data_IF_120013132345
#
_entry.id   IF_120013132345
#
_cell.length_a   1.000
_cell.length_b   1.000
_cell.length_c   1.000
_cell.angle_alpha   90.00
_cell.angle_beta   90.00
_cell.angle_gamma   90.00
#
_symmetry.space_group_name_H-M   'P 1'
#
loop_
_entity.id
_entity.type
_entity.pdbx_description
1 polymer ?
#
# COMPACT_ATOMS: atom_id res chain seq x y z
N UNK A 1 -19.46 -21.97 -9.74
CA UNK A 1 -18.31 -23.29 -8.69
C UNK A 1 -17.67 -22.58 -7.98
N UNK A 2 -17.85 -23.36 -6.62
CA UNK A 2 -17.09 -22.79 -5.41
C UNK A 2 -15.11 -22.42 -5.08
N UNK A 3 -14.67 -21.64 -5.60
CA UNK A 3 -13.38 -21.18 -5.06
C UNK A 3 -12.73 -22.75 -4.16
N UNK A 4 -12.10 -23.04 -4.25
CA UNK A 4 -11.41 -23.87 -3.00
C UNK A 4 -10.67 -22.80 -2.22
N UNK A 5 -11.66 -22.71 -0.45
CA UNK A 5 -11.32 -21.62 0.50
C UNK A 5 -10.04 -21.92 0.63
N UNK A 6 -9.08 -22.83 0.08
CA UNK A 6 -7.72 -23.23 0.95
C UNK A 6 -6.93 -22.16 -0.30
N UNK A 7 -6.89 -21.17 -1.03
CA UNK A 7 -6.06 -20.77 -1.73
C UNK A 7 -5.57 -19.76 -1.71
N UNK A 8 -6.37 -18.67 -1.02
CA UNK A 8 -6.02 -17.34 -0.07
C UNK A 8 -4.78 -17.62 0.84
N UNK A 9 -5.06 -18.74 1.49
CA UNK A 9 -4.49 -18.90 2.96
C UNK A 9 -2.87 -19.81 2.62
N UNK A 10 -3.36 -20.36 1.57
CA UNK A 10 -1.42 -20.93 0.44
C UNK A 10 -0.85 -20.21 0.45
N UNK A 11 -1.23 -19.41 -0.25
CA UNK A 11 -0.50 -18.15 -0.92
C UNK A 11 -0.12 -17.53 -0.14
N UNK A 12 -1.24 -16.77 0.87
CA UNK A 12 -0.39 -16.13 2.34
C UNK A 12 0.40 -16.93 2.87
N UNK A 13 0.67 -17.93 3.35
CA UNK A 13 1.68 -18.59 3.85
C UNK A 13 3.17 -18.98 2.76
N UNK A 14 2.95 -19.06 1.31
CA UNK A 14 3.99 -18.98 0.19
C UNK A 14 4.73 -17.71 0.66
N UNK A 15 4.17 -16.68 0.64
CA UNK A 15 4.58 -15.45 0.74
C UNK A 15 5.75 -14.86 2.25
N UNK A 16 4.47 -15.66 3.43
CA UNK A 16 5.28 -15.73 4.59
C UNK A 16 6.75 -16.44 4.88
N UNK A 17 6.33 -17.64 4.29
CA UNK A 17 7.64 -18.41 4.23
C UNK A 17 8.65 -18.02 3.12
N UNK A 18 8.93 -17.59 2.10
CA UNK A 18 9.51 -16.62 1.08
C UNK A 18 9.94 -15.57 1.89
N UNK A 19 9.37 -14.53 2.42
CA UNK A 19 9.59 -13.69 2.99
C UNK A 19 10.79 -13.82 4.18
N UNK A 20 10.51 -14.44 4.71
CA UNK A 20 11.33 -15.29 5.84
C UNK A 20 12.71 -15.92 5.46
N UNK A 21 12.37 -16.78 4.31
CA UNK A 21 13.79 -17.61 3.69
C UNK A 21 14.69 -16.12 3.39
N UNK A 22 14.01 -15.05 2.43
CA UNK A 22 14.76 -13.62 1.78
C UNK A 22 15.63 -13.09 3.06
N UNK A 23 14.66 -13.23 4.30
CA UNK A 23 15.60 -12.36 5.51
C UNK A 23 16.81 -13.14 5.95
N UNK A 24 16.52 -14.99 5.94
CA UNK A 24 18.18 -15.32 6.14
C UNK A 24 18.97 -15.34 5.06
N UNK A 25 18.37 -15.19 3.58
CA UNK A 25 19.51 -15.06 2.30
C UNK A 25 18.84 -14.23 1.52
N UNK A 26 19.45 -13.24 1.61
CA UNK A 26 19.32 -11.75 0.82
C UNK A 26 19.24 -12.24 -0.48
N UNK A 27 20.60 -13.10 -0.66
CA UNK A 27 20.67 -12.88 -2.30
C UNK A 27 19.96 -13.73 -2.99
N UNK A 28 19.16 -14.57 -2.04
CA UNK A 28 17.49 -15.14 -3.16
C UNK A 28 16.49 -14.38 -3.30
N UNK A 29 16.54 -12.65 -3.11
CA UNK A 29 15.16 -12.08 -3.18
C UNK A 29 14.84 -12.31 -4.46
N UNK A 30 15.66 -11.98 -5.77
CA UNK A 30 15.09 -11.80 -7.27
C UNK A 30 14.17 -13.51 -7.61
N UNK A 31 14.89 -14.32 -7.08
CA UNK A 31 14.33 -15.79 -7.66
C UNK A 31 13.09 -15.60 -6.73
N UNK A 32 12.93 -16.19 -5.34
CA UNK A 32 11.89 -15.67 -4.23
C UNK A 32 11.19 -14.91 -4.48
N UNK A 33 11.30 -13.45 -4.85
CA UNK A 33 10.58 -12.46 -5.22
C UNK A 33 9.55 -12.64 -5.85
N UNK A 34 10.52 -12.86 -7.29
CA UNK A 34 10.08 -13.04 -9.07
C UNK A 34 8.88 -14.41 -8.48
N UNK A 35 9.21 -15.47 -8.20
CA UNK A 35 8.41 -16.57 -8.09
C UNK A 35 6.97 -16.34 -7.31
N UNK A 36 7.09 -15.24 -6.64
CA UNK A 36 6.05 -15.06 -5.62
C UNK A 36 5.13 -14.29 -5.87
N UNK A 37 5.49 -13.26 -6.94
CA UNK A 37 4.87 -12.13 -7.45
C UNK A 37 4.09 -12.65 -8.72
N UNK A 38 4.27 -14.03 -9.35
CA UNK A 38 3.72 -14.98 -10.22
C UNK A 38 2.92 -15.75 -9.22
N UNK A 39 2.97 -15.96 -8.64
CA UNK A 39 2.25 -16.64 -7.34
C UNK A 39 1.03 -16.04 -6.37
N UNK A 40 1.51 -14.87 -6.73
CA UNK A 40 0.85 -13.74 -5.72
C UNK A 40 -0.29 -13.55 -7.46
N UNK A 41 -0.20 -12.95 -8.32
CA UNK A 41 -0.90 -12.77 -9.98
C UNK A 41 -1.48 -14.10 -9.95
N UNK A 42 -1.32 -15.37 -9.94
CA UNK A 42 -2.05 -16.19 -10.18
C UNK A 42 -3.54 -16.39 -9.15
N UNK A 43 -3.08 -16.12 -7.66
CA UNK A 43 -3.68 -16.25 -7.01
C UNK A 43 -5.24 -14.96 -7.00
N UNK A 44 -4.53 -13.73 -7.66
CA UNK A 44 -5.35 -12.34 -7.83
C UNK A 44 -6.28 -13.30 -9.15
N UNK A 45 -6.05 -13.80 -9.62
CA UNK A 45 -6.47 -14.22 -11.42
C UNK A 45 -7.70 -15.65 -10.71
N UNK A 46 -7.39 -16.10 -10.14
CA UNK A 46 -8.33 -17.38 -9.06
C UNK A 46 -9.59 -16.91 -8.40
N UNK A 47 -9.10 -15.87 -7.77
CA UNK A 47 -10.04 -14.93 -6.78
C UNK A 47 -10.98 -14.07 -7.66
N UNK A 48 -9.90 -13.56 -8.76
CA UNK A 48 -11.02 -12.37 -9.47
C UNK A 48 -11.65 -13.29 -10.93
N UNK A 49 -13.26 -13.97 -10.62
CA UNK A 49 -13.76 -14.91 -12.15
C UNK A 49 -13.32 -15.55 -12.65
N UNK A 50 -12.23 -15.14 -13.50
CA UNK A 50 -11.06 -16.01 -13.54
C UNK A 50 -11.30 -15.37 -14.95
N UNK A 51 -11.48 -14.34 -14.96
CA UNK A 51 -10.81 -13.16 -16.49
C UNK A 51 -9.61 -12.46 -16.42
N UNK A 52 -8.47 -12.77 -16.72
CA UNK A 52 -7.57 -11.75 -17.25
C UNK A 52 -8.28 -11.21 -18.23
N UNK A 53 -7.33 -9.76 -17.48
CA UNK A 53 -8.00 -8.16 -18.53
C UNK A 53 -9.17 -7.55 -17.65
N UNK A 54 -10.36 -8.71 -16.92
CA UNK A 54 -10.98 -7.49 -16.49
C UNK A 54 -10.86 -6.42 -15.54
N UNK A 55 -11.25 -4.90 -15.85
CA UNK A 55 -11.13 -3.77 -14.85
C UNK A 55 -10.93 -4.49 -13.66
N UNK A 56 -12.10 -5.26 -13.06
CA UNK A 56 -11.91 -5.44 -11.60
C UNK A 56 -10.91 -6.17 -11.01
N UNK A 57 -9.91 -7.26 -11.90
CA UNK A 57 -9.00 -7.57 -11.50
C UNK A 57 -7.73 -6.37 -11.48
N UNK A 58 -7.64 -5.83 -12.29
CA UNK A 58 -6.32 -4.77 -12.48
C UNK A 58 -7.28 -4.11 -11.65
N UNK A 59 -8.16 -3.93 -10.49
CA UNK A 59 -8.24 -2.82 -9.86
C UNK A 59 -8.24 -3.88 -8.47
N UNK A 60 -8.58 -5.19 -8.44
CA UNK A 60 -7.67 -5.13 -6.64
C UNK A 60 -7.01 -5.59 -6.79
N UNK A 61 -5.96 -6.36 -8.06
CA UNK A 61 -4.58 -6.25 -8.12
C UNK A 61 -3.51 -4.87 -7.33
N UNK A 62 -4.07 -3.82 -7.27
CA UNK A 62 -3.39 -2.64 -7.24
C UNK A 62 -3.10 -2.82 -5.11
N UNK A 63 -3.72 -2.98 -4.66
CA UNK A 63 -3.01 -3.31 -3.02
C UNK A 63 -2.16 -3.72 -2.43
N UNK A 64 -2.60 -5.35 -3.08
CA UNK A 64 -1.57 -5.90 -3.02
C UNK A 64 -0.48 -6.13 -3.43
N UNK A 65 -0.35 -6.02 -5.00
CA UNK A 65 0.72 -5.69 -5.44
C UNK A 65 1.76 -4.32 -5.05
N UNK A 66 1.39 -3.78 -4.64
CA UNK A 66 2.12 -2.29 -4.21
C UNK A 66 2.77 -2.68 -2.91
N UNK A 67 1.77 -3.16 -1.50
CA UNK A 67 2.38 -3.76 -0.89
C UNK A 67 3.30 -4.70 -0.94
N UNK A 68 3.30 -5.87 -1.64
CA UNK A 68 3.84 -6.74 -2.14
C UNK A 68 5.48 -6.14 -2.54
N UNK A 69 5.16 -5.48 -3.40
CA UNK A 69 6.67 -4.65 -4.38
C UNK A 69 7.10 -3.85 -3.39
N UNK A 70 6.62 -2.72 -2.40
CA UNK A 70 6.79 -1.81 -1.51
C UNK A 70 7.56 -2.49 -0.69
N UNK A 71 7.20 -3.71 0.21
CA UNK A 71 7.83 -4.39 1.03
C UNK A 71 8.98 -5.54 0.83
N UNK A 72 8.92 -5.89 -0.15
CA UNK A 72 10.05 -6.52 -0.91
C UNK A 72 11.69 -5.49 -1.20
N UNK A 73 10.73 -4.83 -1.68
CA UNK A 73 11.92 -3.59 -1.96
C UNK A 73 12.69 -2.90 -0.42
N UNK A 74 11.76 -2.30 0.49
CA UNK A 74 12.17 -2.48 1.57
C UNK A 74 12.98 -3.19 2.80
N UNK A 75 12.78 -4.75 2.44
CA UNK A 75 13.43 -5.11 2.74
C UNK A 75 15.26 -5.44 2.24
N UNK A 76 15.36 -4.92 1.12
CA UNK A 76 16.83 -4.53 0.86
C UNK A 76 17.54 -3.58 2.02
N UNK A 77 16.15 -2.03 1.84
CA UNK A 77 16.79 -1.03 2.57
C UNK A 77 17.31 -1.22 4.19
N UNK A 78 16.21 -1.71 4.60
CA UNK A 78 15.96 -1.64 6.10
C UNK A 78 16.98 -2.77 6.45
N UNK A 79 18.27 -2.13 7.58
CA UNK A 79 19.14 -2.74 7.97
C UNK A 79 18.55 -3.25 9.55
N UNK A 80 17.29 -2.51 10.39
CA UNK A 80 17.44 -3.19 11.33
C UNK A 80 16.33 -4.29 11.55
N UNK A 81 17.20 -5.26 12.19
CA UNK A 81 16.76 -7.26 11.97
C UNK A 81 15.22 -6.86 12.57
N UNK A 82 14.86 -6.58 13.96
CA UNK A 82 13.45 -6.41 14.18
C UNK A 82 12.36 -5.88 12.91
N UNK A 83 12.97 -4.78 12.63
CA UNK A 83 12.38 -3.96 11.38
C UNK A 83 11.47 -5.23 10.17
N UNK A 84 13.08 -5.75 9.65
CA UNK A 84 12.82 -6.66 8.76
C UNK A 84 11.73 -8.13 9.47
N UNK A 85 12.10 -8.63 10.36
CA UNK A 85 10.64 -9.11 10.71
C UNK A 85 9.58 -8.87 10.67
N UNK A 86 9.06 -7.74 11.04
CA UNK A 86 7.59 -6.65 10.83
C UNK A 86 7.21 -6.99 9.59
N UNK A 87 8.05 -6.53 8.54
CA UNK A 87 7.88 -6.23 7.50
C UNK A 87 7.53 -7.93 7.12
N UNK A 88 8.48 -8.67 7.38
CA UNK A 88 8.85 -10.23 6.42
C UNK A 88 7.11 -10.99 6.98
N UNK A 89 6.63 -10.51 7.98
CA UNK A 89 5.42 -11.25 8.67
C UNK A 89 4.10 -10.33 7.87
N UNK A 90 4.17 -9.20 8.67
CA UNK A 90 3.29 -8.01 8.50
C UNK A 90 2.46 -7.95 7.19
N UNK A 91 3.61 -8.02 5.88
CA UNK A 91 3.08 -7.57 4.73
C UNK A 91 1.86 -8.91 4.15
N UNK A 92 3.06 -10.16 4.58
CA UNK A 92 2.26 -10.91 3.52
C UNK A 92 0.48 -11.66 4.31
N UNK A 93 0.87 -11.25 5.80
CA UNK A 93 -0.44 -11.59 6.62
C UNK A 93 -1.60 -10.49 6.65
N UNK A 94 -1.43 -9.22 6.06
CA UNK A 94 -2.18 -8.22 5.42
C UNK A 94 -2.59 -8.37 4.09
N UNK A 95 -1.49 -8.91 3.35
CA UNK A 95 -1.96 -9.58 1.46
C UNK A 95 -2.93 -10.36 2.28
N UNK A 96 -2.57 -11.75 2.83
CA UNK A 96 -3.73 -12.40 2.78
C UNK A 96 -4.86 -12.62 3.15
N UNK A 97 -4.97 -11.23 4.06
CA UNK A 97 -6.40 -10.84 5.22
C UNK A 97 -7.20 -10.28 3.84
N UNK A 98 -6.32 -9.32 3.44
CA UNK A 98 -6.94 -8.69 2.25
C UNK A 98 -7.41 -9.75 0.81
N UNK A 99 -7.01 -10.86 -0.21
CA UNK A 99 -7.25 -12.31 -0.42
C UNK A 99 -8.51 -12.74 0.18
N UNK A 100 -8.38 -13.10 1.12
CA UNK A 100 -9.52 -13.50 1.65
C UNK A 100 -10.77 -12.90 1.89
N UNK A 101 -10.92 -11.11 2.29
CA UNK A 101 -11.74 -10.77 1.93
C UNK A 101 -12.17 -10.35 0.23
N UNK A 102 -11.38 -10.15 -0.39
CA UNK A 102 -11.90 -9.77 -2.17
C UNK A 102 -12.38 -11.42 -2.25
N UNK A 103 -12.18 -12.26 -1.69
CA UNK A 103 -12.67 -13.59 -2.11
C UNK A 103 -13.87 -13.61 -2.03
N UNK A 104 -14.23 -12.95 -0.76
CA UNK A 104 -15.43 -13.28 -0.36
C UNK A 104 -16.38 -12.37 -0.61
N UNK A 105 -16.05 -11.26 -0.91
CA UNK A 105 -16.65 -9.72 -1.62
C UNK A 105 -17.65 -10.16 -3.11
N UNK A 106 -16.37 -11.40 -4.03
CA UNK A 106 -17.27 -11.71 -4.99
C UNK A 106 -17.92 -12.69 -5.50
N UNK A 107 -17.02 -13.82 -4.78
CA UNK A 107 -17.53 -15.14 -4.71
C UNK A 107 -18.71 -15.25 -3.57
N UNK A 108 -18.84 -15.13 -2.45
CA UNK A 108 -19.90 -15.65 -1.43
C UNK A 108 -20.59 -14.15 -0.53
N UNK A 109 -21.51 -13.40 -1.76
CA UNK A 109 -21.92 -12.15 -0.81
C UNK A 109 -22.93 -12.48 0.38
N UNK A 110 -22.84 -13.62 0.85
CA UNK A 110 -24.28 -14.24 2.10
C UNK A 110 -23.03 -13.87 3.09
N UNK A 111 -21.86 -14.35 2.94
CA UNK A 111 -21.32 -14.35 4.22
C UNK A 111 -20.15 -13.02 4.35
N UNK A 112 -19.85 -11.91 3.23
CA UNK A 112 -19.48 -10.83 3.12
C UNK A 112 -20.41 -9.78 4.39
N UNK A 113 -19.27 -9.31 5.17
CA UNK A 113 -19.81 -8.43 6.07
C UNK A 113 -19.04 -6.81 5.38
N UNK A 114 -20.58 -5.79 5.20
CA UNK A 114 -20.60 -4.40 4.70
C UNK A 114 -19.34 -4.48 5.68
N UNK A 115 -18.80 -3.38 4.20
CA UNK A 115 -17.51 -2.19 4.79
C UNK A 115 -16.30 -3.01 5.04
N UNK A 116 -16.01 -4.32 4.89
CA UNK A 116 -15.11 -5.07 5.23
C UNK A 116 -13.65 -4.72 4.95
N UNK A 117 -14.05 -4.67 3.28
CA UNK A 117 -13.06 -4.87 2.09
C UNK A 117 -12.46 -3.19 2.13
N UNK A 118 -13.52 -2.25 2.04
CA UNK A 118 -13.18 -1.06 2.25
C UNK A 118 -11.92 -0.40 3.53
N UNK A 119 -12.69 -0.97 4.66
CA UNK A 119 -11.14 -0.97 6.09
C UNK A 119 -10.35 -1.37 5.95
N UNK A 120 -10.16 -2.35 5.47
CA UNK A 120 -8.86 -3.05 4.95
C UNK A 120 -8.09 -2.94 4.00
N UNK A 121 -8.60 -2.40 2.54
CA UNK A 121 -8.11 -1.86 1.74
C UNK A 121 -7.40 -0.55 1.89
N UNK A 122 -8.22 -0.10 2.95
CA UNK A 122 -7.63 1.62 3.33
C UNK A 122 -6.25 1.36 4.62
N UNK A 123 -6.18 0.26 4.70
CA UNK A 123 -5.07 0.04 6.24
C UNK A 123 -4.15 -0.28 5.39
N UNK A 124 -4.43 -1.36 4.35
CA UNK A 124 -3.10 -1.90 3.64
C UNK A 124 -2.71 -0.69 2.50
N UNK A 125 -3.46 0.23 1.99
CA UNK A 125 -3.06 1.05 1.21
C UNK A 125 -1.69 2.06 1.95
N UNK A 126 -2.59 2.75 2.84
CA UNK A 126 -1.42 3.25 3.95
C UNK A 126 -0.03 2.19 4.04
N UNK A 127 -0.20 1.42 4.32
CA UNK A 127 0.84 0.53 4.66
C UNK A 127 1.75 0.14 3.21
N UNK A 128 1.19 0.08 2.14
CA UNK A 128 2.09 0.18 0.78
C UNK A 128 2.64 1.17 0.38
N UNK A 129 1.84 2.72 0.80
CA UNK A 129 2.28 4.10 0.59
C UNK A 129 3.38 4.19 1.31
N UNK A 130 3.04 3.73 2.49
CA UNK A 130 4.52 3.68 3.82
C UNK A 130 6.21 2.97 3.35
N UNK A 131 5.51 1.64 2.75
CA UNK A 131 6.60 0.86 2.08
C UNK A 131 7.33 1.34 0.61
N UNK A 132 6.37 1.45 -0.25
CA UNK A 132 7.03 2.38 -1.28
C UNK A 132 7.71 3.37 -1.04
N UNK A 133 7.19 4.33 -0.49
CA UNK A 133 7.98 5.22 -0.17
C UNK A 133 9.75 4.92 0.90
N UNK A 134 9.41 4.53 1.69
CA UNK A 134 10.91 4.20 2.54
C UNK A 134 11.53 3.37 1.39
N UNK A 135 11.32 2.58 0.72
CA UNK A 135 11.95 1.87 -0.01
C UNK A 135 12.68 2.71 -1.44
N UNK A 136 11.43 4.05 -1.93
CA UNK A 136 11.99 5.11 -2.77
C UNK A 136 13.59 6.28 -1.80
N UNK A 137 13.06 6.05 -0.99
CA UNK A 137 14.19 7.21 -0.43
C UNK A 137 15.23 6.33 0.08
N UNK A 138 15.14 5.01 0.83
CA UNK A 138 16.22 4.15 0.71
C UNK A 138 17.26 3.65 -0.29
N UNK A 139 16.22 3.28 -1.54
CA UNK A 139 17.08 3.63 -3.03
C UNK A 139 17.72 4.61 -3.57
N UNK A 140 17.35 5.59 -3.31
CA UNK A 140 18.05 7.21 -3.88
C UNK A 140 18.99 7.38 -2.73
N UNK A 141 19.07 6.70 -1.12
CA UNK A 141 20.26 7.17 -0.13
C UNK A 141 20.82 6.10 -0.81
N UNK A 142 21.14 4.72 -1.48
CA UNK A 142 21.93 3.63 -1.11
C UNK A 142 22.23 3.58 -2.64
N UNK A 143 21.31 3.80 -3.75
CA UNK A 143 22.44 3.80 -5.08
C UNK A 143 22.66 5.39 -5.63
N UNK A 144 21.87 6.53 -5.15
CA UNK A 144 22.40 7.86 -5.33
C UNK A 144 21.78 8.01 -6.80
N UNK A 145 20.43 8.03 -6.48
CA UNK A 145 19.43 7.60 -7.78
C UNK A 145 19.09 9.08 -7.82
N UNK A 146 19.04 9.74 -9.22
CA UNK A 146 18.26 10.72 -9.49
C UNK A 146 16.80 10.79 -9.11
N UNK A 147 16.02 11.78 -8.93
CA UNK A 147 14.96 12.07 -8.58
C UNK A 147 13.75 11.96 -9.74
N UNK A 148 14.23 12.09 -10.88
CA UNK A 148 14.17 11.80 -12.49
C UNK A 148 13.49 10.30 -12.16
N UNK A 149 14.11 9.42 -11.98
CA UNK A 149 13.60 8.03 -11.67
C UNK A 149 12.40 7.39 -10.61
N UNK A 150 12.36 8.14 -9.81
CA UNK A 150 12.04 7.57 -8.44
C UNK A 150 10.25 8.60 -8.74
N UNK A 151 10.17 9.93 -9.37
CA UNK A 151 9.07 10.99 -9.10
C UNK A 151 8.27 9.88 -10.30
N UNK A 152 8.11 9.37 -11.25
CA UNK A 152 7.21 8.04 -11.98
C UNK A 152 6.63 7.06 -10.97
N UNK A 153 7.53 6.65 -10.53
CA UNK A 153 7.11 5.41 -9.55
C UNK A 153 6.47 5.94 -8.29
N UNK A 154 6.73 6.88 -7.64
CA UNK A 154 5.57 7.76 -6.90
C UNK A 154 4.26 7.88 -6.90
N UNK A 155 4.03 8.84 -8.30
CA UNK A 155 3.39 9.22 -9.01
C UNK A 155 2.08 8.29 -9.37
N UNK A 156 2.46 7.15 -9.83
CA UNK A 156 1.98 5.39 -10.58
C UNK A 156 1.29 4.67 -9.24
N UNK A 157 2.22 4.50 -8.34
CA UNK A 157 1.54 4.41 -7.21
C UNK A 157 0.92 5.28 -5.99
N UNK A 158 0.97 6.46 -5.99
CA UNK A 158 -0.50 7.34 -5.48
C UNK A 158 -1.57 7.15 -6.69
N UNK A 159 -1.59 7.45 -7.89
CA UNK A 159 -2.50 7.66 -8.64
C UNK A 159 -3.51 6.70 -8.70
N UNK A 160 -2.43 4.70 -9.03
CA UNK A 160 -3.01 3.51 -8.50
C UNK A 160 -3.78 3.52 -7.42
N UNK A 161 -3.04 3.58 -6.11
CA UNK A 161 -3.82 3.65 -5.11
C UNK A 161 -4.66 4.30 -4.95
N UNK A 162 -4.97 5.70 -5.21
CA UNK A 162 -5.80 6.24 -4.80
C UNK A 162 -7.13 5.74 -5.76
N UNK A 163 -7.13 5.81 -6.63
CA UNK A 163 -7.85 5.15 -8.08
C UNK A 163 -8.50 3.69 -7.08
N UNK A 164 -7.73 3.01 -7.17
CA UNK A 164 -8.47 1.93 -6.01
C UNK A 164 -8.91 2.50 -4.56
N UNK A 165 -8.75 3.20 -3.76
CA UNK A 165 -9.26 3.53 -2.94
C UNK A 165 -11.29 4.04 -3.20
N UNK A 166 -11.19 4.91 -4.34
CA UNK A 166 -12.17 5.57 -4.72
C UNK A 166 -13.03 4.44 -5.40
N UNK A 167 -12.71 3.75 -6.13
CA UNK A 167 -13.35 2.41 -6.75
C UNK A 167 -13.76 1.60 -5.97
N UNK A 168 -13.37 1.11 -4.64
CA UNK A 168 -13.66 0.32 -3.50
C UNK A 168 -14.30 0.80 -2.66
N UNK A 169 -14.63 2.28 -2.66
CA UNK A 169 -15.84 2.84 -1.95
C UNK A 169 -16.84 3.06 -2.64
N UNK A 170 -16.81 2.78 -3.86
CA UNK A 170 -17.94 2.98 -4.53
C UNK A 170 -18.22 4.33 -4.71
N UNK A 171 -17.13 5.01 -5.22
CA UNK A 171 -17.10 6.69 -5.65
C UNK A 171 -17.15 6.69 -7.44
N UNK A 172 -18.46 7.29 -7.23
CA UNK A 172 -18.08 7.52 -9.06
C UNK A 172 -17.05 8.36 -9.59
N UNK A 173 -16.29 7.39 -10.90
CA UNK A 173 -15.42 8.20 -11.24
C UNK A 173 -15.28 10.04 -11.73
N UNK A 174 -16.32 9.83 -12.15
CA UNK A 174 -17.09 11.58 -12.73
C UNK A 174 -16.63 12.04 -12.00
N UNK A 175 -17.14 12.11 -10.97
CA UNK A 175 -16.97 13.17 -9.51
C UNK A 175 -15.82 12.95 -8.86
N UNK A 176 -14.95 11.74 -9.08
CA UNK A 176 -13.84 12.00 -8.70
C UNK A 176 -12.49 12.46 -8.78
N UNK A 177 -12.31 12.00 -10.67
CA UNK A 177 -11.30 12.54 -11.07
C UNK A 177 -10.17 13.63 -10.94
N UNK A 178 -10.94 15.12 -10.58
CA UNK A 178 -10.25 16.09 -9.72
C UNK A 178 -9.63 15.64 -8.55
N UNK A 179 -10.07 15.49 -7.38
CA UNK A 179 -9.55 14.58 -6.18
C UNK A 179 -8.71 13.83 -6.17
N UNK A 180 -8.76 12.62 -7.57
CA UNK A 180 -7.84 11.58 -8.33
C UNK A 180 -6.52 12.70 -8.31
N UNK A 181 -6.58 13.25 -9.54
CA UNK A 181 -5.48 13.95 -10.11
C UNK A 181 -4.56 14.93 -9.15
N UNK A 182 -5.78 15.40 -8.39
CA UNK A 182 -4.69 16.44 -6.88
C UNK A 182 -4.10 15.75 -6.32
N UNK A 183 -4.42 15.00 -5.37
CA UNK A 183 -3.71 13.97 -4.89
C UNK A 183 -2.36 13.16 -5.29
N UNK A 184 -2.65 13.19 -6.10
CA UNK A 184 -1.84 12.55 -7.59
C UNK A 184 -0.26 12.83 -7.91
N UNK A 185 -0.69 14.42 -7.40
CA UNK A 185 0.50 15.33 -7.64
C UNK A 185 0.80 16.04 -6.40
N UNK A 186 0.17 16.26 -5.28
CA UNK A 186 0.45 16.44 -3.93
C UNK A 186 0.94 15.55 -3.53
N UNK A 187 1.17 14.41 -3.61
CA UNK A 187 1.81 13.32 -2.55
C UNK A 187 3.32 13.53 -3.27
N UNK A 188 3.00 12.94 -4.70
CA UNK A 188 4.95 13.20 -5.33
C UNK A 188 5.58 14.41 -4.75
N UNK A 189 4.74 15.36 -5.18
CA UNK A 189 5.44 16.70 -4.52
C UNK A 189 5.99 16.62 -3.13
N UNK A 190 5.00 16.29 -2.23
CA UNK A 190 5.57 16.17 -0.76
C UNK A 190 6.72 15.58 -0.22
N UNK A 191 7.10 13.92 -1.20
CA UNK A 191 7.85 13.52 -1.04
C UNK A 191 9.08 13.84 -1.84
N UNK A 192 9.06 14.81 -2.47
CA UNK A 192 10.63 15.24 -3.17
C UNK A 192 10.70 16.71 -2.32
N UNK A 193 9.67 17.56 -1.28
CA UNK A 193 9.66 17.98 -0.44
C UNK A 193 10.69 17.44 0.62
N UNK A 194 9.51 16.75 1.46
CA UNK A 194 10.26 15.57 2.03
C UNK A 194 11.65 15.19 2.67
N UNK A 195 12.02 15.05 1.14
CA UNK A 195 13.15 14.58 0.60
C UNK A 195 14.36 15.23 1.00
N UNK A 196 14.15 16.93 1.14
CA UNK A 196 15.28 17.39 1.57
C UNK A 196 15.64 17.72 2.86
N UNK A 197 14.18 17.29 3.68
CA UNK A 197 14.93 17.37 4.82
C UNK A 197 16.12 16.25 5.73
N UNK A 198 16.79 16.80 6.74
CA UNK A 198 18.20 15.95 6.92
C UNK A 198 17.69 14.77 7.99
N UNK A 199 16.54 14.00 7.38
CA UNK A 199 16.11 12.98 8.42
C UNK A 199 16.20 11.41 7.90
N UNK A 200 15.68 10.60 8.82
CA UNK A 200 16.26 8.94 7.91
C UNK A 200 14.85 8.86 7.32
N UNK A 201 15.49 7.84 6.42
CA UNK A 201 14.46 7.21 5.07
C UNK A 201 12.88 7.01 5.35
N UNK A 202 13.01 6.45 6.70
CA UNK A 202 11.72 6.17 7.45
C UNK A 202 10.68 7.14 7.80
N UNK A 203 11.36 8.06 8.60
CA UNK A 203 10.52 9.19 9.08
C UNK A 203 10.21 9.78 7.77
N UNK A 204 10.39 10.29 7.03
CA UNK A 204 10.18 11.13 5.44
C UNK A 204 9.33 10.15 5.19
N UNK A 205 9.09 9.11 4.90
CA UNK A 205 8.16 8.16 3.99
C UNK A 205 6.59 7.83 5.26
N UNK A 206 7.05 8.00 6.35
CA UNK A 206 6.00 8.57 7.38
C UNK A 206 5.13 9.51 7.70
N UNK A 207 6.17 10.40 6.73
CA UNK A 207 5.20 12.06 6.67
C UNK A 207 4.55 11.88 5.57
N UNK A 208 5.31 11.34 4.15
CA UNK A 208 4.38 11.01 3.26
C UNK A 208 3.28 10.52 3.39
N UNK A 209 3.53 8.96 3.96
CA UNK A 209 2.10 8.24 4.21
C UNK A 209 0.87 9.18 5.27
N UNK A 210 1.34 10.11 6.50
CA UNK A 210 0.38 10.53 7.18
C UNK A 210 -0.19 11.60 6.18
N UNK A 211 0.57 12.17 4.90
CA UNK A 211 -0.10 12.85 3.59
C UNK A 211 -1.31 12.07 3.50
N UNK A 212 -0.46 11.32 2.70
CA UNK A 212 -1.51 10.50 1.86
C UNK A 212 -2.85 9.95 2.50
N UNK A 213 -3.00 9.29 3.74
CA UNK A 213 -4.05 9.39 4.27
C UNK A 213 -4.84 10.39 4.92
N UNK A 214 -4.18 11.84 5.17
CA UNK A 214 -5.20 12.94 5.29
C UNK A 214 -5.81 13.11 3.83
N UNK A 215 -4.81 13.09 2.84
CA UNK A 215 -5.33 13.94 1.71
C UNK A 215 -6.77 12.50 1.23
N UNK A 216 -6.13 11.44 1.05
CA UNK A 216 -7.40 10.20 0.67
C UNK A 216 -8.32 10.19 1.50
N UNK A 217 -8.11 10.50 2.81
CA UNK A 217 -9.74 10.33 3.27
C UNK A 217 -10.54 11.98 3.61
N UNK A 218 -10.01 12.43 3.42
CA UNK A 218 -10.69 13.80 2.83
C UNK A 218 -11.39 13.84 1.52
N UNK A 219 -10.60 13.65 0.38
CA UNK A 219 -11.35 13.41 -0.73
C UNK A 219 -12.75 12.31 -0.68
N UNK A 220 -12.26 11.34 0.26
CA UNK A 220 -13.19 10.67 0.49
C UNK A 220 -14.92 10.93 1.06
N UNK A 221 -14.67 12.06 2.01
CA UNK A 221 -15.74 12.17 2.83
C UNK A 221 -16.18 13.43 2.21
N UNK A 222 -15.50 14.53 1.24
CA UNK A 222 -16.21 15.18 0.53
C UNK A 222 -16.74 14.72 -0.87
N UNK A 223 -16.50 13.34 -1.52
CA UNK A 223 -16.30 12.49 -2.11
C UNK A 223 -18.01 12.43 -2.44
N UNK A 224 -17.88 11.76 -0.45
CA UNK A 224 -19.14 11.04 -0.27
C UNK A 224 -20.81 11.77 0.22
N UNK A 225 -20.27 13.36 0.11
CA UNK A 225 -21.33 14.28 1.08
C UNK A 225 -21.20 13.99 2.14
N UNK A 226 -20.24 13.30 2.88
CA UNK A 226 -20.34 12.87 4.35
C UNK A 226 -19.86 13.96 5.13
N UNK A 227 -18.98 15.13 4.46
CA UNK A 227 -17.94 16.20 5.22
C UNK A 227 -18.62 16.43 6.85
N UNK A 228 -18.28 16.28 7.88
CA UNK A 228 -18.47 16.65 9.29
C UNK A 228 -17.30 17.23 9.38
N UNK A 229 -17.54 18.74 10.34
CA UNK A 229 -16.60 19.15 11.10
C UNK A 229 -15.71 18.11 12.05
N UNK A 230 -16.37 17.03 12.93
CA UNK A 230 -15.81 16.32 13.75
C UNK A 230 -15.40 14.93 12.75
N UNK A 231 -15.36 14.99 11.63
CA UNK A 231 -14.56 13.74 11.10
C UNK A 231 -13.37 14.53 10.70
N UNK A 232 -13.32 15.97 10.17
CA UNK A 232 -12.27 16.27 9.48
C UNK A 232 -11.16 16.92 10.60
N UNK A 233 -11.96 17.32 11.96
CA UNK A 233 -10.90 17.13 13.45
C UNK A 233 -10.07 16.10 13.41
N UNK A 234 -10.82 14.84 13.21
CA UNK A 234 -10.26 13.81 13.51
C UNK A 234 -9.17 13.36 12.60
N UNK A 235 -9.00 13.63 11.30
CA UNK A 235 -8.11 12.92 10.46
C UNK A 235 -6.74 14.15 10.61
N UNK A 236 -7.25 15.42 10.93
CA UNK A 236 -6.51 16.68 10.60
C UNK A 236 -5.42 16.32 12.27
N UNK A 237 -6.29 15.95 13.49
CA UNK A 237 -5.40 15.78 14.42
C UNK A 237 -4.58 14.65 14.12
N UNK A 238 -5.56 13.35 13.88
CA UNK A 238 -4.44 12.11 13.83
C UNK A 238 -3.23 12.58 13.31
N UNK A 239 -3.13 12.85 11.73
CA UNK A 239 -2.02 13.24 10.73
C UNK A 239 -0.65 14.16 11.63
N UNK A 240 -1.35 15.08 11.99
CA UNK A 240 -0.77 16.21 12.97
C UNK A 240 -0.24 15.61 13.86
N UNK A 241 -1.02 14.68 14.59
CA UNK A 241 -0.08 14.07 15.87
C UNK A 241 1.04 13.05 15.40
N UNK A 242 0.53 12.27 14.64
CA UNK A 242 2.00 11.27 13.80
C UNK A 242 2.88 12.18 13.44
N UNK A 243 3.09 13.07 12.46
CA UNK A 243 3.86 13.86 11.55
C UNK A 243 5.01 14.77 12.96
N UNK A 244 3.98 15.22 13.81
CA UNK A 244 4.57 16.37 15.21
C UNK A 244 5.38 15.00 15.71
N UNK A 245 5.13 13.89 16.13
CA UNK A 245 5.41 12.63 17.15
C UNK A 245 6.78 12.06 16.13
N UNK A 246 6.77 12.14 14.90
CA UNK A 246 7.81 11.58 14.10
C UNK A 246 8.87 12.29 14.00
N UNK A 247 8.80 13.77 13.54
CA UNK A 247 9.66 14.71 13.33
C UNK A 247 10.47 14.93 14.90
N UNK A 248 9.66 14.55 15.73
CA UNK A 248 10.33 15.04 16.68
C UNK A 248 11.27 13.71 17.81
N UNK A 249 10.56 12.81 17.33
CA UNK A 249 11.46 11.40 17.61
C UNK A 249 13.09 11.07 16.26
N UNK A 250 12.60 11.91 15.33
CA UNK A 250 13.84 11.79 14.39
C UNK A 250 14.97 12.46 14.76
N UNK A 251 16.06 11.40 14.53
CA UNK A 251 17.50 11.79 14.97
C UNK A 251 17.56 12.90 13.78
N UNK A 252 17.89 14.03 14.01
CA UNK A 252 18.21 15.13 12.85
C UNK A 252 19.77 14.95 12.77
N UNK A 253 20.57 15.15 11.65
CA UNK A 253 21.66 14.64 11.52
C UNK A 253 22.33 15.82 10.77
#
# INVERSE_FOLDING_TARGET
>A
MRIPNLVPMIVTALLLAGMVLINFNPNLIWLIGTSLSVCLGLCLFWVTTRRLWSLDFWRLSITPLWLWLGSLTMLIVVEQAWARWIIAVGAPLLIGLFLDQARQFHSQPTVYQPYSLEHLSGTANILAIFSVFSSLYGLRLLLGLPWIFLIPVSLGAVALLTHQTFWINKIDHRSSWRWWLAISLIIPELFVTVGFLPTSYLVNALVVAAGFYLTVNLGRLTLLNSINHRMITRYLSISMTVIALTLLTARWI
#
